data_IF_085100709581
#
_entry.id   IF_085100709581
#
_cell.length_a   1.000
_cell.length_b   1.000
_cell.length_c   1.000
_cell.angle_alpha   90.00
_cell.angle_beta   90.00
_cell.angle_gamma   90.00
#
_symmetry.space_group_name_H-M   'P 1'
#
loop_
_entity.id
_entity.type
_entity.pdbx_description
1 polymer ?
#
# COMPACT_ATOMS: atom_id res chain seq x y z
N UNK A 1 0.31 -23.77 1.93
CA UNK A 1 0.38 -23.33 1.18
C UNK A 1 -0.45 -22.04 1.67
N UNK A 2 0.49 -20.14 1.68
CA UNK A 2 -0.79 -19.86 2.74
C UNK A 2 -1.67 -19.48 2.13
N UNK A 3 -2.53 -19.19 2.28
CA UNK A 3 -3.77 -18.24 1.50
C UNK A 3 -4.24 -17.02 2.73
N UNK A 4 -3.62 -15.50 2.29
CA UNK A 4 -4.15 -14.53 3.56
C UNK A 4 -5.62 -14.09 2.56
N UNK A 5 -6.45 -14.04 3.85
CA UNK A 5 -7.29 -13.01 3.18
C UNK A 5 -7.50 -11.46 2.87
N UNK A 6 -5.98 -10.69 3.75
CA UNK A 6 -5.42 -9.80 3.55
C UNK A 6 -4.32 -9.32 3.58
N UNK A 7 -3.97 -8.24 2.71
CA UNK A 7 -2.39 -7.93 2.13
C UNK A 7 -2.43 -6.67 2.73
N UNK A 8 -1.51 -6.12 3.61
CA UNK A 8 -2.03 -4.73 4.34
C UNK A 8 -0.25 -4.45 4.82
N UNK A 9 -0.30 -3.22 4.86
CA UNK A 9 1.07 -2.32 5.57
C UNK A 9 0.06 -1.52 6.29
N UNK A 10 0.86 -1.17 7.50
CA UNK A 10 1.05 -0.50 8.70
C UNK A 10 1.99 0.84 7.89
N UNK A 11 0.72 2.22 7.64
CA UNK A 11 1.72 3.65 7.67
C UNK A 11 2.72 3.65 8.57
N UNK A 12 2.44 3.49 9.52
CA UNK A 12 3.26 4.12 10.87
C UNK A 12 4.32 3.12 11.01
N UNK A 13 4.73 1.78 10.21
CA UNK A 13 5.87 1.15 10.60
C UNK A 13 6.74 1.09 9.18
N UNK A 14 6.23 1.93 7.63
CA UNK A 14 6.60 2.71 6.77
C UNK A 14 7.44 3.40 7.20
N UNK A 15 7.79 4.22 8.43
CA UNK A 15 8.02 5.78 8.56
C UNK A 15 9.70 5.34 9.19
N UNK A 16 11.02 4.83 8.53
CA UNK A 16 11.73 6.08 8.69
C UNK A 16 11.89 7.47 8.45
N UNK A 17 9.94 7.72 8.35
CA UNK A 17 10.27 9.15 8.57
C UNK A 17 9.78 9.77 9.84
N UNK A 18 10.34 8.86 10.82
CA UNK A 18 9.98 9.71 12.16
C UNK A 18 11.07 10.68 12.50
N UNK A 19 11.86 10.94 11.58
CA UNK A 19 12.70 11.64 11.83
C UNK A 19 12.61 12.98 10.94
N UNK A 20 11.55 13.41 10.38
CA UNK A 20 11.33 14.53 9.44
C UNK A 20 9.67 14.64 9.84
N UNK A 21 9.23 15.91 10.64
CA UNK A 21 8.22 16.57 10.70
C UNK A 21 7.73 17.29 9.47
N UNK A 22 8.13 16.68 8.34
CA UNK A 22 7.78 17.31 6.63
C UNK A 22 6.09 17.16 6.60
N UNK A 23 5.63 18.60 6.40
CA UNK A 23 4.22 18.97 6.13
C UNK A 23 3.77 18.15 4.69
N UNK A 24 4.00 16.71 4.35
CA UNK A 24 4.38 16.17 2.75
C UNK A 24 3.08 14.87 3.45
N UNK A 25 2.44 15.05 2.47
CA UNK A 25 1.11 14.31 2.12
C UNK A 25 2.00 12.83 1.84
N UNK A 26 1.42 12.25 2.93
CA UNK A 26 1.57 10.44 2.81
C UNK A 26 1.29 10.19 1.74
N UNK A 27 2.03 9.46 0.76
CA UNK A 27 1.54 8.25 -0.63
C UNK A 27 1.83 7.48 -0.09
N UNK A 28 0.64 6.03 -0.07
CA UNK A 28 0.84 4.66 0.16
C UNK A 28 0.85 3.93 -1.53
N UNK A 29 1.73 3.64 -1.70
CA UNK A 29 1.61 2.79 -3.11
C UNK A 29 1.31 1.50 -2.90
N UNK A 30 0.27 0.79 -3.87
CA UNK A 30 0.11 -0.94 -4.30
C UNK A 30 -0.11 -0.91 -5.44
N UNK A 31 1.41 -2.37 -5.73
CA UNK A 31 1.77 -2.48 -7.03
C UNK A 31 1.35 -4.34 -6.99
N UNK A 32 0.66 -4.62 -8.20
CA UNK A 32 0.11 -6.08 -8.53
C UNK A 32 0.57 -6.42 -9.68
N UNK A 33 1.86 -6.83 -9.63
CA UNK A 33 2.23 -7.76 -11.01
C UNK A 33 1.92 -8.95 -11.20
N UNK A 34 0.73 -8.70 -12.17
CA UNK A 34 -0.11 -9.57 -12.68
C UNK A 34 0.56 -11.02 -13.49
N UNK A 35 1.96 -10.92 -13.98
CA UNK A 35 2.68 -12.00 -14.60
C UNK A 35 3.52 -12.49 -13.47
N UNK A 36 3.57 -11.97 -12.24
CA UNK A 36 4.28 -12.81 -11.42
C UNK A 36 3.86 -13.07 -10.27
N UNK A 37 2.30 -12.07 -10.09
CA UNK A 37 1.50 -12.78 -9.10
C UNK A 37 1.93 -11.91 -7.50
N UNK A 38 3.37 -11.19 -7.69
CA UNK A 38 3.59 -10.26 -6.43
C UNK A 38 2.83 -9.04 -6.45
N UNK A 39 2.61 -8.74 -4.81
CA UNK A 39 2.20 -7.65 -4.74
C UNK A 39 2.53 -6.51 -3.74
N UNK A 40 3.24 -5.44 -4.60
CA UNK A 40 4.42 -4.83 -3.37
C UNK A 40 4.26 -3.72 -3.43
N UNK A 41 4.48 -3.02 -1.84
CA UNK A 41 3.95 -1.60 -1.78
C UNK A 41 4.98 -0.63 -1.04
N UNK A 42 4.64 0.66 -1.37
CA UNK A 42 5.45 2.12 -1.53
C UNK A 42 4.96 2.72 -0.92
N UNK A 43 5.70 3.61 -0.35
CA UNK A 43 5.58 4.92 0.53
C UNK A 43 6.41 5.61 -0.30
N UNK A 44 5.48 7.32 -0.26
CA UNK A 44 6.03 8.34 -0.95
C UNK A 44 7.15 7.85 -2.36
N UNK A 45 6.57 6.82 -3.20
CA UNK A 45 7.25 6.49 -4.14
C UNK A 45 8.47 5.34 -4.40
N UNK A 46 9.10 5.26 -2.85
CA UNK A 46 9.85 4.47 -2.02
C UNK A 46 9.84 3.15 -1.66
N UNK A 47 9.89 1.72 -2.25
CA UNK A 47 9.39 0.55 -1.87
C UNK A 47 9.75 0.19 -0.34
N UNK A 48 8.76 -0.20 0.26
CA UNK A 48 9.05 -0.40 1.54
C UNK A 48 9.53 -2.28 1.75
N UNK A 49 9.59 -2.89 0.99
CA UNK A 49 10.99 -4.21 1.12
C UNK A 49 9.47 -5.53 1.58
N UNK A 50 8.26 -5.20 1.59
CA UNK A 50 6.85 -5.95 1.91
C UNK A 50 6.41 -6.74 0.93
N UNK A 51 6.56 -7.80 0.76
CA UNK A 51 6.05 -8.35 -0.67
C UNK A 51 5.24 -9.31 -0.37
N UNK A 52 4.15 -9.73 -1.26
CA UNK A 52 2.98 -10.61 -1.16
C UNK A 52 2.58 -11.25 -2.11
N UNK A 53 3.23 -12.93 -2.22
CA UNK A 53 2.46 -13.68 -3.74
C UNK A 53 0.95 -14.15 -3.51
N UNK A 54 0.54 -13.53 -4.77
CA UNK A 54 -1.20 -13.16 -4.75
C UNK A 54 -1.20 -14.83 -5.47
N UNK A 55 -2.11 -15.84 -5.49
CA UNK A 55 -2.37 -16.94 -6.03
C UNK A 55 -3.30 -16.73 -7.23
N UNK A 56 -2.92 -17.18 -8.51
CA UNK A 56 -3.40 -16.84 -10.11
C UNK A 56 -4.99 -16.94 -9.36
N UNK A 57 -6.11 -15.97 -10.16
CA UNK A 57 -6.77 -16.14 -10.63
C UNK A 57 -8.24 -15.55 -9.16
N UNK A 58 -7.03 -14.95 -8.80
CA UNK A 58 -7.59 -14.50 -7.14
C UNK A 58 -8.33 -12.52 -7.79
N UNK A 59 -9.77 -12.45 -6.82
CA UNK A 59 -10.20 -11.11 -6.98
C UNK A 59 -9.37 -10.51 -5.96
N UNK A 60 -9.18 -9.21 -6.09
CA UNK A 60 -8.53 -8.26 -5.11
C UNK A 60 -9.50 -7.18 -4.90
N UNK A 61 -9.44 -6.49 -3.73
CA UNK A 61 -10.74 -5.25 -3.78
C UNK A 61 -9.57 -4.53 -2.72
N UNK A 62 -9.19 -3.08 -3.04
CA UNK A 62 -8.62 -2.01 -2.06
C UNK A 62 -9.53 -1.98 -1.34
N UNK A 63 -8.72 -1.80 0.06
CA UNK A 63 -9.37 -1.09 1.24
C UNK A 63 -8.21 -0.35 1.77
N UNK A 64 -8.71 0.53 2.74
CA UNK A 64 -8.34 1.64 3.83
C UNK A 64 -8.68 1.70 4.63
N UNK A 65 -8.47 1.32 5.77
CA UNK A 65 -8.64 1.40 7.13
C UNK A 65 -8.04 2.32 8.06
N UNK A 66 -8.92 3.42 8.19
CA UNK A 66 -8.10 4.65 8.87
C UNK A 66 -9.15 5.28 9.86
N UNK A 67 -8.95 6.24 10.98
CA UNK A 67 -9.28 7.14 11.53
C UNK A 67 -9.65 8.65 11.43
N UNK A 68 -10.96 8.79 11.06
CA UNK A 68 -11.35 10.61 10.74
C UNK A 68 -10.71 11.28 11.65
N UNK A 69 -9.74 12.34 11.51
CA UNK A 69 -9.07 13.04 12.16
C UNK A 69 -9.44 15.10 11.59
N UNK A 70 -9.82 14.29 10.54
CA UNK A 70 -9.96 16.24 9.61
C UNK A 70 -11.10 15.47 8.67
N UNK A 71 -11.83 16.65 7.67
CA UNK A 71 -12.39 16.53 7.07
C UNK A 71 -11.88 15.97 5.70
N UNK A 72 -10.21 16.28 5.43
CA UNK A 72 -10.14 15.44 4.17
C UNK A 72 -8.79 13.96 4.91
N UNK A 73 -9.75 13.19 5.17
CA UNK A 73 -8.89 11.86 5.50
C UNK A 73 -7.99 11.60 4.67
N UNK A 74 -8.19 10.79 3.52
CA UNK A 74 -7.28 10.99 2.54
C UNK A 74 -8.28 10.63 1.07
N UNK A 75 -7.45 10.16 -0.14
CA UNK A 75 -7.66 9.99 -1.19
C UNK A 75 -7.29 8.95 -2.31
N UNK A 76 -8.19 8.03 -2.72
CA UNK A 76 -7.98 7.16 -3.97
C UNK A 76 -7.24 7.35 -5.10
N UNK A 77 -6.25 7.16 -5.57
CA UNK A 77 -5.58 7.69 -7.07
C UNK A 77 -5.58 5.85 -8.00
N UNK A 78 -5.76 5.57 -8.84
CA UNK A 78 -6.14 4.85 -9.85
C UNK A 78 -4.63 4.87 -10.92
N UNK A 79 -3.94 4.71 -10.41
CA UNK A 79 -2.72 4.88 -11.60
C UNK A 79 -2.36 3.89 -12.53
N UNK A 80 -2.03 3.78 -13.79
CA UNK A 80 -1.19 2.76 -14.74
C UNK A 80 -0.03 2.94 -14.36
N UNK A 81 0.85 1.80 -14.24
CA UNK A 81 2.11 1.65 -14.23
C UNK A 81 2.62 1.31 -15.60
N UNK A 82 3.44 1.81 -16.44
CA UNK A 82 3.56 0.69 -17.96
C UNK A 82 4.19 -0.40 -18.23
#
# INVERSE_FOLDING_TARGET
>A
VKCNSCYMVCAAESSSLSNSRSSMRLEIGCLVDTATGFLTFTANGKELGIFYQVKPGSKLFPAVFVKATSSEVFQFELGRIK
#
